data_IF_355432969148
#
_entry.id   IF_355432969148
#
_cell.length_a   1.000
_cell.length_b   1.000
_cell.length_c   1.000
_cell.angle_alpha   90.00
_cell.angle_beta   90.00
_cell.angle_gamma   90.00
#
_symmetry.space_group_name_H-M   'P 1'
#
loop_
_entity.id
_entity.type
_entity.pdbx_description
1 polymer ?
#
# COMPACT_ATOMS: atom_id res chain seq x y z
N UNK A 1 -1.37 3.66 -18.06
CA UNK A 1 -1.10 3.27 -16.65
C UNK A 1 -2.12 2.80 -16.34
N UNK A 2 -2.26 1.68 -15.67
CA UNK A 2 -3.66 1.32 -14.66
C UNK A 2 -3.44 1.80 -13.39
N UNK A 3 -4.90 1.85 -13.03
CA UNK A 3 -4.86 2.18 -11.69
C UNK A 3 -5.94 0.90 -10.70
N UNK A 4 -5.62 0.50 -9.42
CA UNK A 4 -6.49 -0.14 -8.70
C UNK A 4 -6.47 0.81 -7.60
N UNK A 5 -7.53 0.15 -6.89
CA UNK A 5 -8.00 0.89 -5.40
C UNK A 5 -8.69 0.45 -4.40
N UNK A 6 -8.47 -0.34 -3.25
CA UNK A 6 -9.60 -0.83 -2.29
C UNK A 6 -9.21 -0.33 -0.78
N UNK A 7 -10.23 -0.46 -0.43
CA UNK A 7 -10.55 0.72 1.13
C UNK A 7 -10.85 -0.44 2.18
N UNK A 8 -9.44 -1.12 3.07
CA UNK A 8 -10.39 -1.72 3.81
C UNK A 8 -10.49 -1.11 5.20
N UNK A 9 -11.71 -1.46 6.25
CA UNK A 9 -12.28 -1.13 7.34
C UNK A 9 -11.02 -1.11 8.35
N UNK A 10 -11.08 -0.77 9.26
CA UNK A 10 -9.86 -1.15 9.93
C UNK A 10 -9.95 -0.55 11.77
N UNK A 11 -10.14 -1.85 12.58
CA UNK A 11 -9.98 -0.76 14.07
C UNK A 11 -9.44 0.55 14.21
N UNK A 12 -9.37 1.52 14.76
CA UNK A 12 -9.05 2.64 15.51
C UNK A 12 -7.76 2.25 16.14
N UNK A 13 -7.99 1.47 17.03
CA UNK A 13 -6.95 0.66 17.75
C UNK A 13 -5.30 0.55 16.82
N UNK A 14 -6.21 -0.55 15.97
CA UNK A 14 -5.19 -1.15 14.81
C UNK A 14 -4.44 0.33 13.83
N UNK A 15 -5.16 1.06 13.60
CA UNK A 15 -4.49 2.14 12.32
C UNK A 15 -3.92 3.43 13.19
N UNK A 16 -3.99 3.46 14.50
CA UNK A 16 -2.94 4.41 15.14
C UNK A 16 -1.33 3.20 15.88
N UNK A 17 -1.81 2.31 15.24
CA UNK A 17 -0.27 1.52 15.75
C UNK A 17 -0.16 1.31 14.04
N UNK A 18 -0.06 1.79 13.48
CA UNK A 18 0.47 1.35 11.54
C UNK A 18 1.26 2.93 11.75
N UNK A 19 2.91 2.52 12.25
CA UNK A 19 3.69 3.29 12.65
C UNK A 19 4.35 3.37 10.53
N UNK A 20 4.99 3.90 10.02
CA UNK A 20 5.73 3.97 9.15
C UNK A 20 6.60 2.92 8.71
N UNK A 21 7.47 2.23 9.73
CA UNK A 21 8.57 1.17 10.21
C UNK A 21 7.35 -0.23 9.78
N UNK A 22 6.17 -0.14 10.42
CA UNK A 22 5.34 -1.55 10.03
C UNK A 22 4.68 -1.90 9.08
N UNK A 23 4.00 -0.66 8.14
CA UNK A 23 3.58 -0.69 6.83
C UNK A 23 4.61 -1.00 6.27
N UNK A 24 6.11 -0.31 5.91
CA UNK A 24 7.21 -0.54 5.44
C UNK A 24 7.49 -1.48 5.24
N UNK A 25 7.38 -2.68 6.47
CA UNK A 25 7.94 -3.82 7.21
C UNK A 25 7.06 -4.82 6.20
N UNK A 26 5.37 -4.19 6.24
CA UNK A 26 4.45 -5.35 5.67
C UNK A 26 4.50 -5.43 4.08
N UNK A 27 4.60 -4.02 3.24
CA UNK A 27 5.01 -3.46 1.77
C UNK A 27 6.31 -4.80 1.59
N UNK A 28 7.19 -4.16 2.05
CA UNK A 28 8.37 -4.93 1.10
C UNK A 28 8.52 -6.61 1.74
N UNK A 29 7.76 -6.66 2.33
CA UNK A 29 7.49 -8.86 2.96
C UNK A 29 6.89 -8.98 1.71
N UNK A 30 5.51 -8.11 1.38
CA UNK A 30 4.28 -8.67 -0.01
C UNK A 30 5.59 -7.95 -1.39
N UNK A 31 6.32 -7.38 -1.27
CA UNK A 31 6.43 -6.98 -2.46
C UNK A 31 8.34 -5.94 -2.73
N UNK A 32 8.76 -6.48 -4.19
CA UNK A 32 10.11 -5.82 -3.88
C UNK A 32 9.69 -4.40 -4.33
N UNK A 33 9.20 -3.55 -3.43
CA UNK A 33 9.23 -1.76 -4.20
C UNK A 33 9.91 -1.38 -2.55
N UNK A 34 10.78 0.04 -3.15
CA UNK A 34 11.02 0.81 -1.62
C UNK A 34 10.07 2.15 -1.18
N UNK A 35 9.94 2.60 -0.12
CA UNK A 35 9.37 3.48 0.58
C UNK A 35 10.11 4.68 -0.36
N UNK A 36 9.10 5.58 -1.04
CA UNK A 36 9.43 7.29 -1.32
C UNK A 36 9.23 7.69 -0.36
N UNK A 37 10.08 8.82 0.06
CA UNK A 37 9.76 10.28 1.28
C UNK A 37 8.59 11.32 0.83
N UNK A 38 7.67 11.05 1.86
CA UNK A 38 6.32 11.72 1.93
C UNK A 38 6.85 12.90 2.73
N UNK A 39 6.50 14.05 2.29
CA UNK A 39 6.10 15.50 3.01
C UNK A 39 5.17 15.18 4.15
N UNK A 40 5.68 15.78 4.89
CA UNK A 40 4.81 16.24 6.74
C UNK A 40 3.46 15.09 6.72
N UNK A 41 2.59 14.24 5.52
CA UNK A 41 1.59 13.87 6.29
C UNK A 41 1.80 12.56 6.16
N UNK A 42 1.56 12.42 7.68
CA UNK A 42 1.76 11.04 8.49
C UNK A 42 0.42 10.05 8.21
N UNK A 43 -0.45 10.77 7.23
CA UNK A 43 -1.50 9.68 7.12
C UNK A 43 -1.39 9.10 5.39
N UNK A 44 -0.50 9.40 4.85
CA UNK A 44 0.38 9.02 3.58
C UNK A 44 1.42 8.14 3.42
N UNK A 45 1.59 6.93 3.11
CA UNK A 45 2.82 5.96 2.41
C UNK A 45 2.96 5.77 1.24
N UNK A 46 4.14 6.39 0.72
CA UNK A 46 3.96 5.79 -0.56
C UNK A 46 5.32 5.04 -1.03
N UNK A 47 5.30 3.97 -1.87
CA UNK A 47 6.31 3.30 -2.41
C UNK A 47 6.73 3.26 -3.91
N UNK A 48 7.41 3.19 -4.45
CA UNK A 48 7.44 2.62 -5.91
C UNK A 48 8.83 1.20 -6.29
N UNK A 49 8.49 0.83 -7.56
CA UNK A 49 9.26 -0.27 -7.23
C UNK A 49 9.49 -0.24 -9.31
N UNK A 50 9.46 -1.69 -9.57
CA UNK A 50 9.75 -2.06 -11.20
C UNK A 50 9.98 -3.48 -11.11
N UNK A 51 9.62 -3.76 -12.39
CA UNK A 51 9.40 -5.57 -12.30
C UNK A 51 10.66 -5.78 -13.09
N UNK A 52 11.49 -6.77 -12.49
CA UNK A 52 12.93 -6.85 -13.21
C UNK A 52 12.95 -7.63 -14.75
N UNK A 53 11.76 -8.38 -15.33
CA UNK A 53 11.93 -8.85 -16.27
C UNK A 53 11.37 -7.59 -17.51
N UNK A 54 10.06 -6.82 -17.14
CA UNK A 54 9.90 -5.81 -18.14
C UNK A 54 9.46 -4.46 -17.63
N UNK A 55 10.44 -4.18 -16.56
CA UNK A 55 10.82 -2.98 -16.24
C UNK A 55 9.17 -1.96 -16.17
N UNK A 56 8.60 -2.95 -15.96
CA UNK A 56 7.16 -1.80 -15.77
C UNK A 56 7.27 -1.20 -14.14
N UNK A 57 7.17 0.01 -14.25
CA UNK A 57 6.61 0.97 -12.66
C UNK A 57 5.48 0.37 -12.43
N UNK A 58 5.54 0.09 -10.54
CA UNK A 58 4.49 0.04 -9.95
C UNK A 58 4.96 1.38 -8.80
N UNK A 59 3.38 1.63 -8.69
CA UNK A 59 3.62 2.89 -7.69
C UNK A 59 2.29 2.72 -6.71
N UNK A 60 2.73 2.36 -5.56
CA UNK A 60 1.78 2.02 -4.06
C UNK A 60 1.55 3.23 -3.48
N UNK A 61 0.11 3.32 -3.23
CA UNK A 61 0.35 4.55 -2.14
C UNK A 61 -1.10 4.23 -1.01
N UNK A 62 -0.96 4.17 0.49
CA UNK A 62 -1.65 3.53 1.08
C UNK A 62 -2.05 5.19 2.30
N UNK A 63 -3.19 5.19 2.35
CA UNK A 63 -3.92 6.18 2.91
C UNK A 63 -4.51 6.05 4.19
N UNK A 64 -4.33 6.53 5.80
CA UNK A 64 -4.47 6.25 6.91
C UNK A 64 -6.16 7.28 6.65
N UNK A 65 -6.82 7.18 7.07
CA UNK A 65 -7.77 7.66 7.67
C UNK A 65 -8.45 7.41 8.77
N UNK A 66 -8.33 7.83 9.88
CA UNK A 66 -8.44 7.62 11.46
C UNK A 66 -9.77 7.97 11.95
N UNK A 67 -10.27 9.28 10.96
CA UNK A 67 -11.66 9.97 11.15
C UNK A 67 -12.68 8.85 10.87
N UNK A 68 -12.52 7.93 9.40
CA UNK A 68 -13.93 7.30 8.81
C UNK A 68 -13.07 5.49 9.20
N UNK A 69 -12.05 5.11 9.64
CA UNK A 69 -11.50 4.22 10.37
C UNK A 69 -11.00 3.31 9.00
N UNK A 70 -9.94 4.10 7.77
CA UNK A 70 -10.17 3.61 6.99
C UNK A 70 -8.43 3.49 6.33
N UNK A 71 -8.14 2.57 5.79
CA UNK A 71 -7.16 1.98 4.80
C UNK A 71 -7.51 1.96 3.55
N UNK A 72 -7.03 3.36 3.20
CA UNK A 72 -7.25 3.11 1.58
C UNK A 72 -6.50 2.68 0.88
N UNK A 73 -5.94 1.30 0.20
CA UNK A 73 -4.61 1.19 -0.88
C UNK A 73 -4.97 1.50 -2.41
N UNK A 74 -4.00 2.42 -3.23
CA UNK A 74 -3.99 2.50 -4.47
C UNK A 74 -3.12 2.20 -4.88
N UNK A 75 -2.79 1.18 -6.24
CA UNK A 75 -1.81 0.69 -7.15
C UNK A 75 -1.91 0.92 -8.17
N UNK A 76 -0.59 1.61 -8.86
CA UNK A 76 -0.61 1.93 -10.22
C UNK A 76 0.30 0.97 -10.87
N UNK A 77 0.17 0.68 -12.14
CA UNK A 77 1.10 -0.47 -12.74
C UNK A 77 0.36 -0.39 -14.65
N UNK A 78 1.82 0.07 -14.99
CA UNK A 78 1.34 -0.98 -16.76
C UNK A 78 0.50 -2.62 -16.61
N UNK A 79 0.91 -3.23 -15.71
CA UNK A 79 0.04 -4.36 -15.67
C UNK A 79 -0.80 -4.65 -14.53
N UNK A 80 -2.14 -4.52 -15.00
CA UNK A 80 -3.37 -4.45 -14.66
C UNK A 80 -3.67 -5.78 -13.50
N UNK A 81 -2.90 -6.95 -14.20
CA UNK A 81 -3.01 -8.10 -13.60
C UNK A 81 -1.87 -8.12 -12.34
N UNK A 82 -0.90 -7.61 -12.36
CA UNK A 82 0.24 -7.38 -11.72
C UNK A 82 -0.23 -6.64 -10.22
N UNK A 83 -0.61 -5.41 -10.57
CA UNK A 83 -1.35 -4.72 -9.74
C UNK A 83 -2.61 -5.41 -9.07
N UNK A 84 -3.43 -5.64 -9.60
CA UNK A 84 -4.40 -6.69 -8.60
C UNK A 84 -3.52 -7.98 -7.37
N UNK A 85 -3.02 -8.23 -8.17
CA UNK A 85 -2.05 -9.54 -7.63
C UNK A 85 -1.86 -8.89 -5.94
N UNK A 86 -0.87 -7.79 -6.47
CA UNK A 86 -0.24 -7.08 -5.26
C UNK A 86 -1.31 -6.25 -4.17
N UNK A 87 -2.22 -5.88 -4.78
CA UNK A 87 -3.57 -5.28 -3.91
C UNK A 87 -3.64 -6.68 -3.03
N UNK A 88 -4.13 -7.84 -3.41
CA UNK A 88 -4.44 -8.97 -2.21
C UNK A 88 -3.68 -9.20 -1.70
N UNK A 89 -2.38 -9.29 -2.07
CA UNK A 89 -1.23 -10.09 -1.32
C UNK A 89 -1.07 -8.70 -0.23
N UNK A 90 -0.90 -7.82 -0.15
CA UNK A 90 -1.01 -6.52 0.60
C UNK A 90 -2.21 -7.05 1.73
N UNK A 91 -3.31 -6.66 1.15
CA UNK A 91 -4.93 -6.69 1.38
C UNK A 91 -4.54 -7.63 2.79
N UNK A 92 -3.89 -8.97 2.67
CA UNK A 92 -4.10 -9.75 3.26
C UNK A 92 -2.85 -10.17 4.64
N UNK A 93 -1.71 -9.30 4.38
CA UNK A 93 -0.83 -8.95 5.46
C UNK A 93 -1.69 -7.79 6.24
N UNK A 94 -2.58 -6.95 6.20
CA UNK A 94 -2.90 -6.68 7.32
C UNK A 94 -4.36 -7.38 8.34
N UNK A 95 -4.32 -7.09 9.45
CA UNK A 95 -5.43 -7.80 9.99
C UNK A 95 -6.94 -7.72 9.50
N UNK A 96 -7.24 -8.56 9.22
CA UNK A 96 -8.75 -8.34 9.02
C UNK A 96 -9.62 -8.43 10.07
N UNK A 97 -10.55 -7.59 10.55
CA UNK A 97 -11.84 -7.36 11.40
C UNK A 97 -13.05 -8.33 10.65
#
# INVERSE_FOLDING_TARGET
MNEISETLKLDIDTLKKLNFSTIQNKIIQCTNVLSVPTSNDNATFRFSGQTISSKSLILISLQVNLTNSTLTMTINSDRIVLATMLLKDIKQSFPQT
#
